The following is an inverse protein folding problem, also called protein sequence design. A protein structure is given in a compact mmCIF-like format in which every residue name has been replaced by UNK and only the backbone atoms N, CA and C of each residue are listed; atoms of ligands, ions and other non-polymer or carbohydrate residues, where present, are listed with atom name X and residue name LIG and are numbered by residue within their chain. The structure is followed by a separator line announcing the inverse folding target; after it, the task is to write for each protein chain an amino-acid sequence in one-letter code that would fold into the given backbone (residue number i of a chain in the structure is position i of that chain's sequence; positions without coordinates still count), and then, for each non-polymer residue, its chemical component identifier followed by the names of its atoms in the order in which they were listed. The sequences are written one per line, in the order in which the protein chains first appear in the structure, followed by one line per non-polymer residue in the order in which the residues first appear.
data_IF_775413701584
#
_entry.id   IF_775413701584
#
_cell.length_a   1.000
_cell.length_b   1.000
_cell.length_c   1.000
_cell.angle_alpha   90.00
_cell.angle_beta   90.00
_cell.angle_gamma   90.00
#
_symmetry.space_group_name_H-M   'P 1'
#
loop_
_entity.id
_entity.type
_entity.pdbx_description
1 polymer ?
#
# COMPACT_ATOMS: atom_id res chain seq x y z
N UNK A 1 17.66 20.85 2.72
CA UNK A 1 17.56 20.77 4.05
C UNK A 1 18.51 22.79 3.90
N UNK A 2 17.55 23.36 5.11
CA UNK A 2 17.46 24.64 5.93
C UNK A 2 17.89 24.80 6.84
N UNK A 3 18.58 25.93 7.33
CA UNK A 3 18.99 26.14 8.26
C UNK A 3 18.94 27.55 9.08
N UNK A 4 18.51 27.81 10.63
CA UNK A 4 19.43 29.22 10.91
C UNK A 4 20.88 29.55 10.29
N UNK A 5 20.88 31.39 10.62
CA UNK A 5 22.00 31.51 10.04
C UNK A 5 23.25 31.00 11.44
N UNK A 6 23.07 30.42 12.65
CA UNK A 6 24.28 29.54 13.25
C UNK A 6 23.55 28.61 13.56
N UNK A 7 24.48 27.61 13.90
CA UNK A 7 23.86 26.41 14.31
C UNK A 7 25.18 25.85 15.73
N UNK A 8 25.53 26.88 16.30
CA UNK A 8 26.31 26.14 17.42
C UNK A 8 25.84 25.65 18.98
N UNK A 9 24.53 26.05 18.82
CA UNK A 9 23.90 25.28 19.88
C UNK A 9 22.87 24.25 19.78
N UNK A 10 22.52 24.33 18.16
CA UNK A 10 21.55 23.27 17.81
C UNK A 10 22.87 21.50 16.82
N UNK A 11 23.99 22.41 16.74
CA UNK A 11 24.67 21.07 16.37
C UNK A 11 24.98 20.05 17.69
N UNK A 12 25.85 20.75 18.93
CA UNK A 12 26.34 19.59 19.62
C UNK A 12 24.52 19.21 20.64
N UNK A 13 23.62 19.55 20.50
CA UNK A 13 22.28 19.44 20.67
C UNK A 13 21.48 18.23 20.32
N UNK A 14 22.37 18.41 18.56
CA UNK A 14 21.39 16.91 17.83
C UNK A 14 22.45 15.75 18.41
N UNK A 15 23.80 16.04 18.35
CA UNK A 15 24.85 14.76 18.70
C UNK A 15 24.54 14.19 20.06
N UNK A 16 24.17 15.45 21.33
CA UNK A 16 23.63 14.86 22.61
C UNK A 16 21.96 14.05 21.96
N UNK A 17 21.07 13.98 21.50
CA UNK A 17 20.20 13.41 21.01
C UNK A 17 20.63 12.24 20.25
N UNK A 18 21.67 12.40 18.99
CA UNK A 18 21.80 11.22 18.06
C UNK A 18 22.43 9.62 19.42
N UNK A 19 23.19 10.21 19.85
CA UNK A 19 24.06 9.33 21.19
C UNK A 19 23.06 8.42 22.13
N UNK A 20 21.92 9.25 22.48
CA UNK A 20 20.45 8.92 23.08
C UNK A 20 19.49 8.46 22.61
N UNK A 21 19.77 8.43 20.99
CA UNK A 21 18.56 7.64 20.44
C UNK A 21 18.62 6.33 20.18
N UNK A 22 17.97 5.32 20.65
CA UNK A 22 17.74 3.89 20.44
C UNK A 22 17.13 3.90 18.73
N UNK A 23 17.36 2.26 18.80
CA UNK A 23 17.18 1.60 17.53
C UNK A 23 15.22 1.68 17.72
N UNK A 24 14.22 1.99 16.49
CA UNK A 24 12.83 1.86 16.34
C UNK A 24 12.93 0.13 16.12
N UNK A 25 11.57 -0.01 17.33
CA UNK A 25 11.51 -1.29 17.48
C UNK A 25 11.08 -1.93 16.00
N UNK A 26 11.26 -3.24 15.75
CA UNK A 26 10.09 -3.41 14.47
C UNK A 26 8.98 -4.32 15.13
N UNK A 27 7.91 -3.68 15.30
CA UNK A 27 6.91 -4.35 16.05
C UNK A 27 5.48 -4.76 15.02
N UNK A 28 5.68 -3.60 14.41
CA UNK A 28 4.55 -3.41 13.30
C UNK A 28 4.80 -4.88 11.97
N UNK A 29 3.77 -5.36 11.71
CA UNK A 29 3.86 -6.39 10.36
C UNK A 29 3.14 -5.84 9.63
N UNK A 30 3.51 -6.02 8.33
CA UNK A 30 2.97 -5.74 6.82
C UNK A 30 2.19 -7.12 6.63
N UNK A 31 0.61 -6.67 6.72
CA UNK A 31 -0.49 -7.85 6.31
C UNK A 31 -0.36 -8.74 5.14
N UNK A 32 0.60 -8.22 3.74
CA UNK A 32 0.86 -8.58 2.85
C UNK A 32 2.02 -9.22 2.55
N UNK A 33 3.03 -8.61 3.23
CA UNK A 33 4.83 -9.91 3.04
C UNK A 33 4.86 -9.97 4.08
N UNK A 34 4.02 -10.03 5.85
CA UNK A 34 4.57 -11.03 6.88
C UNK A 34 5.71 -10.06 7.49
N UNK A 35 6.04 -9.51 6.44
CA UNK A 35 7.50 -8.57 6.98
C UNK A 35 7.06 -7.64 7.92
N UNK A 36 8.19 -7.71 9.24
CA UNK A 36 7.98 -6.57 10.53
C UNK A 36 8.94 -5.46 9.77
N UNK A 37 8.21 -3.96 10.10
CA UNK A 37 8.96 -3.00 9.61
C UNK A 37 8.15 -1.92 11.05
N UNK A 38 9.15 -0.86 11.56
CA UNK A 38 9.23 0.12 12.18
C UNK A 38 8.17 1.31 11.70
N UNK A 39 7.39 1.57 12.43
CA UNK A 39 5.92 2.25 12.07
C UNK A 39 5.91 3.23 12.79
N UNK A 40 5.33 4.68 12.58
CA UNK A 40 5.20 5.91 12.19
C UNK A 40 5.64 5.78 14.18
N UNK A 41 4.76 5.37 14.90
CA UNK A 41 4.63 5.24 16.37
C UNK A 41 6.25 5.08 16.87
N UNK A 42 6.68 3.62 16.29
CA UNK A 42 7.56 3.13 16.64
C UNK A 42 9.45 4.14 16.61
N UNK A 43 9.01 5.14 15.13
CA UNK A 43 10.16 6.15 15.02
C UNK A 43 10.32 7.56 15.95
N UNK A 44 8.94 7.43 16.41
CA UNK A 44 8.79 8.83 17.62
C UNK A 44 8.99 8.52 18.77
N UNK A 45 8.74 7.06 18.96
CA UNK A 45 9.08 6.67 20.40
C UNK A 45 10.68 6.26 20.13
N UNK A 46 11.31 5.85 19.47
CA UNK A 46 13.05 5.98 19.09
C UNK A 46 13.28 7.87 19.35
N UNK A 47 13.00 8.37 18.94
CA UNK A 47 13.52 9.47 18.78
C UNK A 47 13.17 10.78 19.70
N UNK A 48 11.55 10.86 19.86
CA UNK A 48 11.20 12.29 20.40
C UNK A 48 11.29 12.77 22.15
N UNK A 49 12.32 10.80 22.87
CA UNK A 49 12.51 11.31 23.90
C UNK A 49 13.93 12.15 23.84
N UNK A 50 14.86 11.08 23.06
CA UNK A 50 16.20 11.90 22.62
C UNK A 50 16.42 13.24 22.48
N UNK A 51 15.84 13.49 21.45
CA UNK A 51 15.50 15.39 21.18
C UNK A 51 15.10 16.37 21.64
N UNK A 52 13.68 15.57 22.95
CA UNK A 52 13.31 16.46 23.98
C UNK A 52 14.54 16.80 24.92
N UNK A 53 14.97 15.39 25.24
CA UNK A 53 16.49 15.71 26.68
C UNK A 53 17.43 16.65 26.29
N UNK A 54 17.41 16.79 24.56
CA UNK A 54 18.61 17.40 24.06
C UNK A 54 18.22 19.58 24.21
N UNK A 55 16.75 19.06 24.61
CA UNK A 55 15.99 20.53 24.17
C UNK A 55 15.55 20.86 22.72
N UNK A 56 15.32 20.14 21.99
CA UNK A 56 15.09 19.88 20.53
C UNK A 56 13.64 19.50 20.44
N UNK A 57 13.02 20.54 19.47
CA UNK A 57 11.65 19.76 19.09
C UNK A 57 11.69 19.83 17.89
N UNK A 58 10.50 18.82 17.37
CA UNK A 58 10.14 18.23 15.89
C UNK A 58 9.26 18.61 15.60
N UNK A 59 8.90 19.15 14.57
CA UNK A 59 7.87 20.31 13.61
C UNK A 59 7.62 19.52 12.39
N UNK A 60 6.20 18.65 11.94
CA UNK A 60 5.85 18.61 10.83
C UNK A 60 5.11 19.15 10.04
N UNK A 61 5.28 19.90 9.14
CA UNK A 61 4.00 20.88 8.42
C UNK A 61 3.92 20.46 7.27
N UNK A 62 2.17 20.80 6.58
CA UNK A 62 2.26 20.14 5.33
C UNK A 62 2.45 21.38 4.34
N UNK A 63 2.73 21.58 3.41
CA UNK A 63 2.46 22.58 2.05
C UNK A 63 1.43 22.53 1.42
N UNK A 64 0.54 23.29 0.67
CA UNK A 64 -0.62 23.16 -0.23
C UNK A 64 -0.01 22.08 -0.90
N UNK A 65 -0.48 21.48 -2.26
CA UNK A 65 -0.18 20.33 -3.17
C UNK A 65 -0.59 20.39 -4.80
N UNK A 66 -1.03 21.86 -5.05
CA UNK A 66 -1.30 22.43 -6.12
C UNK A 66 -0.55 21.58 -7.04
N UNK A 67 0.55 21.14 -7.20
CA UNK A 67 1.30 20.31 -8.12
C UNK A 67 1.22 18.40 -8.19
N UNK A 68 -0.25 18.46 -7.15
CA UNK A 68 -1.11 16.96 -6.92
C UNK A 68 0.35 16.08 -6.10
N UNK A 69 1.43 16.63 -5.93
CA UNK A 69 2.09 15.81 -4.75
C UNK A 69 2.07 16.54 -3.01
N UNK A 70 2.20 15.82 -2.55
CA UNK A 70 2.37 16.05 -1.02
C UNK A 70 3.88 16.58 -0.68
N UNK A 71 3.58 18.04 -0.11
CA UNK A 71 4.82 18.62 0.52
C UNK A 71 4.75 18.38 2.16
N UNK A 72 6.24 17.54 2.61
CA UNK A 72 5.48 17.65 3.90
C UNK A 72 7.50 18.39 4.84
N UNK A 73 7.10 19.83 5.22
CA UNK A 73 8.11 19.99 5.80
C UNK A 73 8.25 19.48 7.30
N UNK A 74 9.79 18.84 7.74
CA UNK A 74 9.95 18.45 8.95
C UNK A 74 11.11 19.55 9.31
N UNK A 75 11.21 20.15 10.69
CA UNK A 75 11.69 21.05 11.07
C UNK A 75 12.38 20.44 12.77
N UNK A 76 13.53 20.23 12.88
CA UNK A 76 14.21 20.61 14.03
C UNK A 76 14.87 21.38 14.50
N UNK A 77 13.65 22.20 15.78
CA UNK A 77 14.42 23.42 16.42
C UNK A 77 14.90 22.82 17.68
N UNK A 78 15.92 23.75 18.37
CA UNK A 78 16.19 24.09 19.42
C UNK A 78 15.55 25.09 20.56
N UNK A 79 15.75 25.06 21.72
CA UNK A 79 15.27 25.90 22.65
C UNK A 79 16.29 27.28 22.56
N UNK A 80 17.39 27.42 21.83
CA UNK A 80 18.04 28.62 21.70
C UNK A 80 17.46 29.70 20.20
N UNK A 81 16.52 28.63 19.54
CA UNK A 81 15.90 29.17 18.43
C UNK A 81 16.65 28.96 16.93
N UNK A 82 17.91 28.28 17.35
CA UNK A 82 18.25 27.60 15.78
C UNK A 82 17.72 26.79 15.50
N UNK A 83 17.90 26.11 14.26
CA UNK A 83 16.58 25.49 14.01
C UNK A 83 17.83 24.33 12.30
N UNK A 84 16.87 23.57 11.83
CA UNK A 84 17.34 22.85 10.78
C UNK A 84 16.42 22.36 10.20
N UNK A 85 15.78 22.63 8.98
CA UNK A 85 14.63 21.70 8.35
C UNK A 85 14.85 21.22 7.20
N UNK A 86 13.68 20.01 6.68
CA UNK A 86 13.97 19.84 4.92
C UNK A 86 12.36 19.54 4.69
N UNK A 87 12.37 19.74 3.34
CA UNK A 87 10.92 19.24 2.75
C UNK A 87 10.82 17.92 1.76
N UNK A 88 10.27 17.21 2.61
CA UNK A 88 10.01 15.20 1.99
C UNK A 88 8.94 16.03 0.71
N UNK A 89 9.37 15.70 -0.56
CA UNK A 89 7.96 15.54 -1.73
C UNK A 89 7.69 13.83 -1.97
N UNK A 90 6.64 14.17 -2.07
CA UNK A 90 6.29 12.59 -2.56
C UNK A 90 4.89 12.87 -3.42
N UNK A 91 5.18 11.95 -4.51
CA UNK A 91 3.95 11.51 -5.48
C UNK A 91 2.75 10.97 -4.50
N UNK A 92 1.51 11.41 -4.60
CA UNK A 92 -0.03 11.12 -3.98
C UNK A 92 -0.35 9.95 -4.82
N UNK A 93 -0.61 8.76 -4.27
CA UNK A 93 -1.29 7.55 -4.60
C UNK A 93 -2.40 7.30 -5.76
N UNK A 94 -3.26 8.71 -4.54
CA UNK A 94 -4.59 9.10 -5.37
C UNK A 94 -4.91 10.09 -4.74
N UNK A 95 -5.53 10.89 -6.09
CA UNK A 95 -5.86 12.43 -5.72
C UNK A 95 -7.47 12.61 -5.07
N UNK A 96 -7.20 11.82 -3.78
CA UNK A 96 -8.82 11.75 -2.81
C UNK A 96 -8.20 11.88 -1.85
N UNK A 97 -8.85 12.24 -0.36
CA UNK A 97 -8.94 12.31 0.56
C UNK A 97 -8.33 11.23 1.42
N UNK A 98 -8.32 9.72 0.97
CA UNK A 98 -7.91 8.74 1.56
C UNK A 98 -5.94 8.59 1.25
N UNK A 99 -6.21 9.35 -0.66
CA UNK A 99 -4.46 9.05 -0.72
C UNK A 99 -3.80 9.99 -0.29
N UNK A 100 -4.52 10.90 0.23
CA UNK A 100 -3.69 11.94 1.27
C UNK A 100 -3.09 11.19 2.42
N UNK A 101 -4.50 11.23 3.05
CA UNK A 101 -4.00 10.67 4.86
C UNK A 101 -2.97 9.38 4.42
N UNK A 102 -3.21 8.70 3.65
CA UNK A 102 -2.43 7.41 3.58
C UNK A 102 -0.41 7.97 3.20
N UNK A 103 -0.79 8.63 2.31
CA UNK A 103 0.69 9.67 1.59
C UNK A 103 1.13 10.61 3.22
N UNK A 104 0.46 11.04 3.73
CA UNK A 104 0.88 11.73 4.61
C UNK A 104 1.65 11.23 5.77
N UNK A 105 0.96 9.74 6.05
CA UNK A 105 1.42 9.02 7.22
C UNK A 105 2.92 8.44 6.66
N UNK A 106 2.96 7.74 5.76
CA UNK A 106 3.98 7.20 5.09
C UNK A 106 5.51 8.66 5.13
N UNK A 107 4.98 10.05 4.68
CA UNK A 107 5.88 10.99 4.60
C UNK A 107 6.72 11.49 6.02
N UNK A 108 5.30 11.74 7.24
CA UNK A 108 5.74 11.77 8.45
C UNK A 108 7.02 11.12 8.63
N UNK A 109 6.70 9.69 8.89
CA UNK A 109 7.59 8.50 9.17
C UNK A 109 9.42 8.38 8.38
N UNK A 110 9.28 8.51 7.04
CA UNK A 110 9.97 8.79 6.44
C UNK A 110 11.20 9.83 6.31
N UNK A 111 10.42 10.99 6.49
CA UNK A 111 10.64 12.77 7.08
C UNK A 111 11.21 12.61 8.17
N UNK A 112 11.14 12.31 9.07
CA UNK A 112 11.61 11.89 10.61
C UNK A 112 12.60 11.16 10.78
N UNK A 113 12.58 9.70 10.67
CA UNK A 113 13.78 9.16 10.39
C UNK A 113 15.44 9.45 9.32
N UNK A 114 14.90 10.35 8.31
CA UNK A 114 15.76 11.25 7.59
C UNK A 114 16.81 11.77 8.43
N UNK A 115 16.07 12.81 9.16
CA UNK A 115 16.14 13.69 9.37
C UNK A 115 17.18 13.55 10.45
N UNK A 116 16.86 12.41 11.26
CA UNK A 116 17.39 12.21 12.80
C UNK A 116 18.45 11.36 12.27
N UNK A 117 18.45 10.31 11.40
CA UNK A 117 19.72 9.49 10.74
C UNK A 117 19.02 8.26 11.56
N UNK A 118 17.88 8.27 11.67
CA UNK A 118 17.63 6.76 12.41
C UNK A 118 17.18 5.78 11.17
N UNK A 119 17.96 4.28 11.19
CA UNK A 119 17.87 3.30 10.31
C UNK A 119 15.91 2.93 10.38
N UNK A 120 15.68 2.93 9.41
CA UNK A 120 14.79 1.91 8.85
C UNK A 120 14.97 0.79 7.80
N UNK A 121 15.09 -0.38 8.76
CA UNK A 121 15.06 -1.69 8.15
C UNK A 121 13.96 -1.45 7.13
N UNK A 122 13.28 -1.38 6.21
CA UNK A 122 12.02 -1.19 5.05
C UNK A 122 12.47 -1.82 3.70
N UNK A 123 12.07 -2.93 4.25
CA UNK A 123 11.79 -3.85 2.73
C UNK A 123 10.44 -3.72 1.78
N UNK A 124 9.57 -2.86 2.17
CA UNK A 124 8.35 -2.59 1.90
C UNK A 124 8.59 -1.34 0.75
N UNK A 125 9.78 -0.61 0.85
CA UNK A 125 10.08 0.48 -0.59
C UNK A 125 10.03 0.19 -1.97
N UNK A 126 9.74 -1.57 -2.06
CA UNK A 126 9.04 -1.54 -3.73
C UNK A 126 7.59 -1.40 -4.07
N UNK A 127 6.75 -0.79 -3.11
CA UNK A 127 5.75 -0.82 -3.35
C UNK A 127 5.42 0.90 -3.58
N UNK A 128 6.44 1.62 -3.09
CA UNK A 128 5.98 3.48 -3.20
C UNK A 128 7.02 3.85 -4.26
N UNK A 129 8.17 3.17 -4.98
CA UNK A 129 8.38 3.62 -6.39
C UNK A 129 7.39 2.70 -7.34
N UNK A 130 6.86 4.21 -8.20
CA UNK A 130 6.13 4.10 -9.32
C UNK A 130 6.82 2.82 -9.90
N UNK A 131 6.80 1.70 -10.44
CA UNK A 131 7.45 0.89 -11.30
C UNK A 131 6.62 1.07 -12.38
N UNK A 132 6.97 2.24 -13.51
CA UNK A 132 7.45 2.39 -15.00
C UNK A 132 8.90 1.72 -15.02
N UNK A 133 8.48 0.52 -15.76
CA UNK A 133 9.42 -0.31 -16.38
C UNK A 133 9.30 -2.03 -15.16
N UNK A 134 8.54 -2.53 -15.97
CA UNK A 134 8.89 -4.17 -15.88
C UNK A 134 9.32 -5.01 -14.44
N UNK A 135 8.77 -5.03 -13.54
CA UNK A 135 8.84 -6.38 -12.96
C UNK A 135 7.84 -7.25 -12.51
N UNK A 136 7.59 -8.27 -12.79
CA UNK A 136 6.32 -9.25 -13.21
C UNK A 136 5.10 -9.00 -12.48
N UNK A 137 3.71 -8.76 -13.36
CA UNK A 137 2.93 -8.41 -12.69
C UNK A 137 2.69 -9.63 -12.04
N UNK A 138 2.41 -9.63 -10.21
CA UNK A 138 1.51 -11.04 -9.68
C UNK A 138 0.13 -10.75 -10.44
N UNK A 139 0.41 -11.63 -11.51
CA UNK A 139 -0.77 -11.97 -12.41
C UNK A 139 -1.27 -12.55 -11.32
N UNK A 140 -3.47 -11.78 -10.93
CA UNK A 140 -4.11 -12.61 -10.46
C UNK A 140 -4.00 -14.14 -10.89
N UNK A 141 -4.70 -14.85 -10.10
CA UNK A 141 -4.57 -16.24 -10.23
C UNK A 141 -5.24 -16.57 -11.41
N UNK A 142 -5.73 -15.98 -12.16
CA UNK A 142 -6.33 -15.76 -13.34
C UNK A 142 -5.80 -15.38 -14.34
N UNK A 143 -5.05 -14.05 -14.12
CA UNK A 143 -4.32 -13.76 -15.05
C UNK A 143 -3.61 -14.21 -16.27
N UNK A 144 -3.88 -14.28 -17.76
CA UNK A 144 -3.91 -14.99 -18.73
C UNK A 144 -4.07 -16.46 -19.14
N UNK A 145 -4.96 -16.79 -18.54
CA UNK A 145 -5.94 -18.00 -18.49
C UNK A 145 -6.56 -17.86 -19.86
N UNK A 146 -6.94 -16.93 -20.60
CA UNK A 146 -7.88 -16.97 -21.48
C UNK A 146 -6.86 -17.13 -22.42
N UNK A 147 -5.80 -16.04 -22.41
CA UNK A 147 -4.46 -16.30 -23.66
C UNK A 147 -3.66 -17.32 -23.85
N UNK A 148 -3.97 -18.57 -22.72
CA UNK A 148 -3.60 -19.41 -22.90
C UNK A 148 -3.87 -20.76 -23.43
N UNK A 149 -5.70 -20.21 -24.11
CA UNK A 149 -6.54 -21.30 -24.50
C UNK A 149 -6.33 -21.13 -26.17
N UNK A 150 -6.76 -21.78 -26.82
CA UNK A 150 -6.70 -22.03 -28.49
C UNK A 150 -7.94 -21.19 -28.58
N UNK A 151 -7.76 -20.49 -29.80
CA UNK A 151 -8.70 -19.50 -30.66
C UNK A 151 -10.17 -20.06 -30.05
N UNK A 152 -10.46 -20.89 -30.58
CA UNK A 152 -11.43 -21.62 -30.68
C UNK A 152 -12.47 -21.53 -29.13
N UNK A 153 -11.36 -21.96 -27.94
CA UNK A 153 -11.80 -22.45 -26.77
C UNK A 153 -11.53 -20.73 -26.11
N UNK A 154 -11.05 -19.89 -26.39
CA UNK A 154 -11.47 -18.60 -26.13
C UNK A 154 -12.81 -17.68 -26.46
N UNK A 155 -13.14 -17.75 -27.44
CA UNK A 155 -14.24 -17.76 -27.66
C UNK A 155 -15.21 -18.32 -27.22
N UNK A 156 -15.25 -19.61 -27.00
CA UNK A 156 -16.31 -20.11 -25.87
C UNK A 156 -16.22 -20.00 -24.45
N UNK A 157 -14.89 -19.74 -23.93
CA UNK A 157 -15.01 -19.28 -22.42
C UNK A 157 -15.30 -17.61 -22.33
N UNK A 158 -15.35 -16.83 -23.59
CA UNK A 158 -15.66 -15.75 -23.42
C UNK A 158 -17.64 -16.07 -23.58
N UNK A 159 -18.09 -16.26 -24.34
CA UNK A 159 -19.37 -16.45 -24.78
C UNK A 159 -20.56 -17.74 -23.58
N UNK A 160 -19.50 -18.76 -22.78
CA UNK A 160 -19.81 -18.72 -21.86
C UNK A 160 -19.81 -17.77 -20.69
N UNK A 161 -19.10 -16.61 -20.02
CA UNK A 161 -18.56 -16.07 -19.50
C UNK A 161 -19.71 -14.89 -19.02
N UNK A 162 -20.14 -14.67 -20.48
CA UNK A 162 -21.24 -13.82 -20.85
C UNK A 162 -22.74 -14.05 -20.84
N UNK A 163 -22.81 -15.21 -20.80
CA UNK A 163 -24.06 -16.13 -20.74
C UNK A 163 -24.13 -16.08 -19.09
N UNK A 164 -23.51 -17.01 -18.31
CA UNK A 164 -23.35 -16.40 -16.91
C UNK A 164 -23.68 -15.35 -16.37
N UNK A 165 -22.80 -14.14 -16.81
CA UNK A 165 -23.20 -12.84 -16.13
C UNK A 165 -24.47 -12.67 -16.62
N UNK A 166 -25.12 -12.94 -17.87
CA UNK A 166 -26.43 -12.30 -18.16
C UNK A 166 -27.72 -13.02 -17.98
N UNK A 167 -27.34 -14.36 -17.20
CA UNK A 167 -28.24 -14.91 -16.66
C UNK A 167 -28.19 -14.28 -15.10
N UNK A 168 -27.09 -13.95 -14.36
CA UNK A 168 -27.01 -13.94 -13.02
C UNK A 168 -27.72 -12.18 -13.16
N UNK A 169 -27.36 -11.27 -13.96
CA UNK A 169 -28.10 -10.12 -13.79
C UNK A 169 -29.48 -10.03 -14.45
N UNK A 170 -30.44 -11.46 -15.20
CA UNK A 170 -31.42 -11.31 -14.79
C UNK A 170 -32.19 -12.06 -13.70
N UNK A 171 -31.19 -11.94 -12.46
CA UNK A 171 -31.79 -12.40 -11.22
C UNK A 171 -31.77 -14.11 -11.01
N UNK A 172 -31.46 -15.10 -12.54
CA UNK A 172 -31.85 -16.29 -12.78
C UNK A 172 -29.97 -16.69 -12.35
N UNK A 173 -29.88 -16.79 -10.70
CA UNK A 173 -28.81 -17.28 -10.58
C UNK A 173 -28.86 -18.65 -10.31
N UNK A 174 -29.72 -19.62 -10.39
CA UNK A 174 -29.05 -20.81 -10.50
C UNK A 174 -29.11 -21.44 -11.73
N UNK A 175 -29.77 -20.80 -13.05
CA UNK A 175 -29.28 -21.16 -14.18
C UNK A 175 -27.80 -21.18 -14.30
N UNK A 176 -27.21 -19.45 -13.89
CA UNK A 176 -26.17 -19.15 -14.01
C UNK A 176 -25.35 -20.08 -12.92
N UNK A 177 -25.42 -20.68 -12.73
CA UNK A 177 -24.43 -21.92 -11.74
C UNK A 177 -24.72 -22.93 -12.29
N UNK A 178 -26.31 -23.48 -12.88
CA UNK A 178 -25.80 -24.79 -13.60
C UNK A 178 -25.11 -24.18 -14.77
N UNK A 179 -25.04 -23.77 -15.77
CA UNK A 179 -24.10 -23.08 -16.94
C UNK A 179 -22.76 -23.17 -16.15
N UNK A 180 -22.57 -22.54 -15.19
CA UNK A 180 -21.08 -22.44 -14.55
C UNK A 180 -20.27 -24.47 -14.40
N UNK A 181 -21.29 -25.10 -13.56
CA UNK A 181 -20.94 -26.73 -13.76
C UNK A 181 -21.01 -27.39 -14.65
N UNK A 182 -21.73 -27.29 -15.45
CA UNK A 182 -21.62 -27.72 -16.82
C UNK A 182 -20.81 -26.88 -17.97
N UNK A 183 -19.37 -26.05 -17.24
CA UNK A 183 -18.35 -25.65 -17.92
C UNK A 183 -16.90 -26.81 -18.25
N UNK A 184 -16.78 -27.50 -18.89
CA UNK A 184 -15.38 -28.19 -19.27
C UNK A 184 -14.72 -28.14 -18.09
N UNK A 185 -14.45 -29.76 -17.97
CA UNK A 185 -13.44 -29.63 -16.30
C UNK A 185 -11.65 -29.61 -16.90
N UNK A 186 -11.58 -28.56 -17.72
CA UNK A 186 -10.32 -27.74 -17.56
C UNK A 186 -10.13 -27.00 -16.58
N UNK A 187 -9.42 -26.83 -15.73
CA UNK A 187 -8.34 -25.85 -15.15
C UNK A 187 -8.19 -24.33 -15.73
N UNK A 188 -7.94 -24.26 -16.96
CA UNK A 188 -7.44 -23.07 -17.78
C UNK A 188 -9.03 -22.40 -18.31
N UNK A 189 -9.71 -23.04 -18.98
CA UNK A 189 -11.34 -23.12 -19.40
C UNK A 189 -11.94 -22.54 -18.21
N UNK A 190 -12.07 -23.39 -16.82
CA UNK A 190 -12.91 -22.69 -15.91
C UNK A 190 -11.98 -20.98 -15.47
N UNK A 191 -10.82 -21.35 -15.25
CA UNK A 191 -9.90 -19.91 -15.20
C UNK A 191 -10.14 -18.77 -15.30
N UNK A 192 -10.36 -18.81 -17.20
CA UNK A 192 -10.81 -17.79 -18.36
C UNK A 192 -12.23 -17.12 -17.81
N UNK A 193 -13.14 -18.54 -17.74
CA UNK A 193 -14.30 -17.85 -17.33
C UNK A 193 -14.74 -17.20 -16.34
N UNK A 194 -14.31 -17.63 -14.88
CA UNK A 194 -14.00 -17.01 -13.89
C UNK A 194 -13.85 -16.04 -13.84
N UNK A 195 -12.71 -15.59 -14.61
CA UNK A 195 -11.86 -14.32 -14.89
C UNK A 195 -12.97 -12.94 -15.26
N UNK A 196 -14.00 -12.99 -15.99
CA UNK A 196 -14.59 -12.39 -16.68
C UNK A 196 -16.36 -12.05 -15.97
N UNK A 197 -16.29 -13.01 -15.03
CA UNK A 197 -17.55 -12.95 -14.20
C UNK A 197 -17.06 -11.62 -13.04
N UNK A 198 -18.21 -10.78 -12.79
CA UNK A 198 -18.31 -9.67 -11.89
C UNK A 198 -18.36 -10.95 -10.20
N UNK A 199 -17.44 -9.77 -9.00
CA UNK A 199 -18.03 -10.53 -7.65
C UNK A 199 -18.95 -10.62 -6.97
N UNK A 200 -20.05 -10.41 -7.29
CA UNK A 200 -21.09 -10.63 -7.08
C UNK A 200 -21.71 -12.11 -7.50
N UNK A 201 -21.33 -11.86 -8.94
CA UNK A 201 -22.09 -13.56 -9.44
C UNK A 201 -20.62 -14.47 -8.98
N UNK A 202 -19.48 -14.48 -8.53
CA UNK A 202 -18.73 -15.17 -8.03
C UNK A 202 -19.35 -16.00 -6.99
N UNK A 203 -19.69 -14.93 -6.17
CA UNK A 203 -20.65 -14.87 -5.06
C UNK A 203 -21.17 -15.85 -4.48
N UNK A 204 -22.12 -15.65 -5.59
CA UNK A 204 -23.20 -16.47 -5.84
C UNK A 204 -23.33 -17.86 -6.35
N UNK A 205 -22.34 -18.13 -7.21
CA UNK A 205 -22.41 -19.74 -7.69
C UNK A 205 -21.75 -20.11 -6.72
N UNK A 206 -20.56 -19.60 -6.03
CA UNK A 206 -20.35 -20.02 -4.93
C UNK A 206 -20.83 -20.71 -3.67
N UNK A 207 -22.45 -19.94 -3.28
CA UNK A 207 -23.44 -20.14 -2.28
C UNK A 207 -24.42 -21.34 -2.78
N UNK A 208 -24.34 -21.41 -4.06
CA UNK A 208 -24.71 -22.19 -4.95
C UNK A 208 -24.60 -23.69 -4.64
N UNK A 209 -23.22 -23.45 -4.95
CA UNK A 209 -22.35 -24.98 -4.99
C UNK A 209 -22.01 -25.67 -3.53
N UNK A 210 -22.21 -24.58 -2.19
CA UNK A 210 -22.26 -24.99 -1.09
C UNK A 210 -23.58 -25.40 -0.75
N UNK A 211 -24.50 -24.72 -1.01
CA UNK A 211 -25.99 -25.59 -1.19
C UNK A 211 -26.34 -26.72 -1.81
N UNK A 212 -25.77 -26.93 -2.80
CA UNK A 212 -26.03 -28.11 -3.35
C UNK A 212 -25.08 -29.06 -2.73
N UNK A 213 -23.98 -29.67 -2.52
CA UNK A 213 -23.68 -30.39 -1.86
C UNK A 213 -24.29 -30.77 -0.17
N UNK A 214 -24.51 -29.97 0.38
CA UNK A 214 -25.52 -30.33 1.60
C UNK A 214 -27.46 -30.92 1.49
N UNK A 215 -27.15 -31.20 0.38
CA UNK A 215 -28.30 -31.88 -0.13
C UNK A 215 -27.90 -33.51 -0.70
N UNK A 216 -27.04 -33.61 -1.01
CA UNK A 216 -26.40 -35.33 -1.16
C UNK A 216 -26.05 -35.82 0.05
#
# INVERSE_FOLDING_TARGET
MQHSESMKAIAPALLAAQKATEFAKKDATNPHFKNKYADLPAVIEAVKPALNAAGIVYIQTASPSDDNRLHLTTMLMHESGEWISDTLVMPLPKQDPQGYGSAMTYARRYALAAITGVYQDDDDGNAASGAGEKKARITKPTAGALESLNEDDQEKALATAIIIQTKFNAEDEWDAFVIWEECPDDVTFKTAVWDKLDSKCRASIKKQSAAAKEQK
#
